data_IF_417835704751
#
_entry.id   IF_417835704751
#
_cell.length_a   1.000
_cell.length_b   1.000
_cell.length_c   1.000
_cell.angle_alpha   90.00
_cell.angle_beta   90.00
_cell.angle_gamma   90.00
#
_symmetry.space_group_name_H-M   'P 1'
#
loop_
_entity.id
_entity.type
_entity.pdbx_description
1 polymer ?
#
# COMPACT_ATOMS: atom_id res chain seq x y z
N UNK A 1 2.68 20.48 -25.64
CA UNK A 1 3.83 20.38 -24.62
C UNK A 1 3.73 22.03 -24.47
N UNK A 2 4.25 22.10 -23.20
CA UNK A 2 3.77 23.29 -22.29
C UNK A 2 4.91 24.11 -22.20
N UNK A 3 6.27 23.24 -21.83
CA UNK A 3 7.42 23.45 -21.53
C UNK A 3 8.59 22.28 -22.04
N UNK A 4 9.50 22.58 -23.22
CA UNK A 4 10.58 21.57 -23.76
C UNK A 4 11.32 21.54 -23.12
N UNK A 5 12.06 20.29 -22.93
CA UNK A 5 13.24 19.82 -21.69
C UNK A 5 13.85 20.94 -21.54
N UNK A 6 14.11 21.41 -20.06
CA UNK A 6 14.59 22.95 -19.72
C UNK A 6 15.46 22.45 -18.41
N UNK A 7 16.62 23.11 -18.43
CA UNK A 7 17.70 22.70 -17.06
C UNK A 7 16.63 23.02 -15.56
N UNK A 8 17.24 22.63 -15.12
CA UNK A 8 16.23 22.51 -13.56
C UNK A 8 17.10 24.16 -12.78
N UNK A 9 18.17 24.55 -13.28
CA UNK A 9 18.23 25.98 -13.16
C UNK A 9 17.98 26.97 -13.70
N UNK A 10 16.96 26.65 -14.39
CA UNK A 10 15.92 28.07 -15.17
C UNK A 10 14.87 27.91 -14.61
N UNK A 11 15.03 28.08 -13.04
CA UNK A 11 13.72 27.85 -12.24
C UNK A 11 12.52 28.74 -12.89
N UNK A 12 12.77 30.29 -12.73
CA UNK A 12 12.46 31.28 -13.46
C UNK A 12 11.12 30.84 -14.95
N UNK A 13 11.89 30.20 -15.54
CA UNK A 13 10.85 29.58 -17.22
C UNK A 13 10.52 28.74 -16.41
N UNK A 14 10.44 27.37 -15.68
CA UNK A 14 9.67 26.37 -15.09
C UNK A 14 8.40 27.24 -14.31
N UNK A 15 8.47 28.16 -13.23
CA UNK A 15 7.46 28.87 -12.67
C UNK A 15 6.33 29.04 -13.86
N UNK A 16 6.95 29.78 -14.43
CA UNK A 16 6.42 30.71 -15.28
C UNK A 16 5.25 29.75 -16.38
N UNK A 17 5.49 28.49 -16.63
CA UNK A 17 5.33 27.26 -17.59
C UNK A 17 4.05 26.99 -16.67
N UNK A 18 4.81 26.59 -15.38
CA UNK A 18 3.57 25.74 -13.81
C UNK A 18 2.56 26.75 -14.01
N UNK A 19 3.34 28.11 -14.18
CA UNK A 19 1.49 28.78 -13.36
C UNK A 19 0.59 29.63 -14.31
N UNK A 20 1.33 29.20 -16.24
CA UNK A 20 0.44 29.29 -16.75
C UNK A 20 -0.82 27.64 -17.58
N UNK A 21 -0.09 27.07 -16.26
CA UNK A 21 -1.41 25.27 -16.22
C UNK A 21 -2.62 26.12 -15.70
N UNK A 22 -3.73 25.71 -16.85
CA UNK A 22 -5.12 26.07 -16.34
C UNK A 22 -5.84 24.21 -15.95
N UNK A 23 -7.09 24.64 -14.97
CA UNK A 23 -7.98 23.45 -14.80
C UNK A 23 -8.53 23.45 -16.07
N UNK A 24 -8.87 22.35 -16.68
CA UNK A 24 -10.13 22.06 -18.08
C UNK A 24 -9.79 21.16 -18.76
N UNK A 25 -10.53 20.98 -19.41
CA UNK A 25 -10.80 19.84 -20.58
C UNK A 25 -11.18 18.55 -20.60
N UNK A 26 -10.57 17.47 -21.64
CA UNK A 26 -11.01 16.29 -21.30
C UNK A 26 -9.62 15.69 -21.15
N UNK A 27 -9.64 14.34 -20.84
CA UNK A 27 -8.54 13.99 -20.37
C UNK A 27 -7.86 12.72 -21.82
N UNK A 28 -7.21 13.14 -22.38
CA UNK A 28 -6.72 11.86 -23.35
C UNK A 28 -5.47 11.53 -22.66
N UNK A 29 -5.94 10.35 -21.67
CA UNK A 29 -4.26 9.96 -21.04
C UNK A 29 -3.64 8.76 -21.54
N UNK A 30 -3.60 7.93 -22.39
CA UNK A 30 -3.08 7.54 -23.37
C UNK A 30 -2.32 8.27 -24.54
N UNK A 31 -2.43 9.16 -24.98
CA UNK A 31 -1.81 10.21 -26.07
C UNK A 31 -1.01 11.22 -25.17
N UNK A 32 -1.21 11.52 -23.89
CA UNK A 32 -0.61 12.28 -22.90
C UNK A 32 0.47 11.26 -22.41
N UNK A 33 0.00 10.37 -21.78
CA UNK A 33 0.84 9.42 -21.74
C UNK A 33 2.17 9.03 -22.94
N UNK A 34 2.01 8.98 -23.80
CA UNK A 34 3.01 8.54 -24.85
C UNK A 34 3.80 10.05 -25.58
N UNK A 35 3.01 11.07 -25.43
CA UNK A 35 3.68 12.30 -25.57
C UNK A 35 5.07 12.38 -24.36
N UNK A 36 4.52 12.54 -22.72
CA UNK A 36 5.44 12.37 -22.14
C UNK A 36 6.73 11.70 -22.07
N UNK A 37 6.43 10.39 -22.79
CA UNK A 37 7.15 9.49 -22.57
C UNK A 37 8.26 10.04 -24.06
N UNK A 38 7.88 10.41 -24.80
CA UNK A 38 8.62 11.49 -26.02
C UNK A 38 9.34 12.07 -25.64
N UNK A 39 8.77 13.20 -24.69
CA UNK A 39 9.61 14.33 -24.36
C UNK A 39 10.70 13.53 -23.53
N UNK A 40 10.56 12.50 -22.58
CA UNK A 40 11.03 12.22 -21.60
C UNK A 40 12.56 11.37 -22.32
N UNK A 41 12.24 10.97 -23.57
CA UNK A 41 13.72 10.18 -24.15
C UNK A 41 14.17 11.38 -25.04
N UNK A 42 13.96 12.45 -25.58
CA UNK A 42 14.68 13.61 -25.93
C UNK A 42 15.53 14.33 -24.48
N UNK A 43 14.93 14.31 -23.81
CA UNK A 43 15.59 14.21 -22.40
C UNK A 43 16.29 13.62 -21.39
N UNK A 44 16.47 12.85 -22.01
CA UNK A 44 16.96 11.38 -21.38
C UNK A 44 18.69 11.92 -21.26
N UNK A 45 19.06 11.32 -19.79
CA UNK A 45 20.38 10.99 -19.19
C UNK A 45 21.02 10.20 -19.04
N UNK A 46 21.73 9.61 -20.07
CA UNK A 46 22.43 8.03 -19.67
C UNK A 46 22.97 8.38 -18.30
N UNK A 47 23.19 7.18 -17.36
CA UNK A 47 22.95 6.60 -16.32
C UNK A 47 22.23 7.48 -14.92
N UNK A 48 21.28 8.54 -15.49
CA UNK A 48 20.66 9.39 -14.92
C UNK A 48 19.32 8.53 -14.18
N UNK A 49 18.53 9.59 -13.62
CA UNK A 49 17.37 8.99 -13.42
C UNK A 49 16.08 10.22 -14.34
N UNK A 50 15.34 9.27 -15.08
CA UNK A 50 14.78 9.45 -16.41
C UNK A 50 13.56 9.02 -15.90
N UNK A 51 12.33 9.67 -15.26
CA UNK A 51 10.97 9.36 -14.35
C UNK A 51 9.92 10.54 -14.93
N UNK A 52 8.86 10.50 -15.35
CA UNK A 52 7.42 10.89 -16.23
C UNK A 52 6.66 11.60 -14.53
N UNK A 53 6.25 12.13 -13.58
CA UNK A 53 5.30 11.92 -13.11
C UNK A 53 4.21 12.45 -13.46
N UNK A 54 3.10 11.33 -13.51
CA UNK A 54 1.65 12.34 -14.22
C UNK A 54 1.04 12.30 -12.80
N UNK A 55 -0.01 13.34 -13.15
CA UNK A 55 -0.62 14.11 -12.21
C UNK A 55 -2.08 14.12 -12.99
N UNK A 56 -3.10 13.43 -12.47
CA UNK A 56 -4.57 13.54 -12.51
C UNK A 56 -5.30 12.93 -11.49
N UNK A 57 -6.44 13.26 -12.07
CA UNK A 57 -7.95 12.40 -11.28
C UNK A 57 -8.80 11.49 -11.54
N UNK A 58 -7.54 10.90 -12.60
CA UNK A 58 -7.62 9.11 -12.82
C UNK A 58 -8.56 8.95 -13.69
N UNK A 59 -9.75 10.31 -14.10
CA UNK A 59 -10.69 10.40 -15.22
C UNK A 59 -10.15 10.33 -16.67
N UNK A 60 -9.80 9.20 -17.38
CA UNK A 60 -9.41 8.51 -18.82
C UNK A 60 -10.08 8.40 -19.52
N UNK A 61 -10.87 9.66 -20.17
CA UNK A 61 -12.32 9.47 -20.76
C UNK A 61 -12.69 9.72 -21.77
N UNK A 62 -11.63 10.03 -22.94
CA UNK A 62 -10.81 9.80 -24.05
C UNK A 62 -9.99 9.46 -24.61
N UNK A 63 -9.84 8.93 -25.46
CA UNK A 63 -9.27 7.86 -26.28
C UNK A 63 -8.79 5.89 -26.23
N UNK A 64 -8.21 5.57 -25.71
CA UNK A 64 -7.60 4.64 -25.27
C UNK A 64 -7.77 4.53 -23.92
N UNK A 65 -8.86 3.79 -23.14
CA UNK A 65 -9.36 3.92 -21.91
C UNK A 65 -9.34 3.07 -21.51
N UNK A 66 -9.44 1.80 -22.04
CA UNK A 66 -9.16 0.20 -21.60
C UNK A 66 -8.05 0.07 -20.61
N UNK A 67 -8.07 -0.63 -19.69
CA UNK A 67 -7.07 -0.46 -18.58
C UNK A 67 -6.01 -1.09 -18.90
N UNK A 68 -6.24 -2.86 -19.25
CA UNK A 68 -5.08 -3.38 -19.93
C UNK A 68 -4.09 -2.66 -21.04
N UNK A 69 -5.29 -2.10 -22.10
CA UNK A 69 -4.25 -1.20 -23.18
C UNK A 69 -2.88 -0.25 -22.20
N UNK A 70 -3.77 0.50 -21.28
CA UNK A 70 -2.70 1.81 -20.43
C UNK A 70 -1.66 0.92 -19.95
N UNK A 71 -1.89 -0.31 -19.54
CA UNK A 71 -0.81 -1.17 -18.65
C UNK A 71 0.15 -1.32 -19.58
N UNK A 72 -0.28 -1.99 -20.38
CA UNK A 72 0.50 -2.67 -21.63
C UNK A 72 1.83 -1.65 -22.49
N UNK A 73 1.32 -0.62 -22.06
CA UNK A 73 2.21 0.69 -22.96
C UNK A 73 3.06 0.84 -21.65
N UNK A 74 2.25 0.94 -20.55
CA UNK A 74 3.60 1.38 -19.47
C UNK A 74 4.80 0.62 -19.66
N UNK A 75 4.31 -0.76 -19.38
CA UNK A 75 4.90 -2.13 -18.76
C UNK A 75 5.93 -2.10 -20.43
N UNK A 76 5.47 -2.18 -21.93
CA UNK A 76 6.73 -1.63 -22.96
C UNK A 76 7.42 -0.61 -22.60
N UNK A 77 6.87 0.62 -22.60
CA UNK A 77 7.87 1.81 -22.20
C UNK A 77 8.90 2.18 -21.26
N UNK A 78 8.48 1.41 -20.25
CA UNK A 78 9.51 1.40 -19.37
C UNK A 78 10.82 1.16 -19.38
N UNK A 79 10.67 -0.37 -20.65
CA UNK A 79 12.05 -0.95 -20.80
C UNK A 79 13.09 0.28 -21.43
N UNK A 80 12.73 1.29 -22.26
CA UNK A 80 13.66 2.54 -22.48
C UNK A 80 14.32 3.39 -21.53
N UNK A 81 13.77 2.63 -19.99
CA UNK A 81 15.03 3.22 -18.95
C UNK A 81 13.97 4.33 -18.02
N UNK A 82 12.76 4.43 -18.90
CA UNK A 82 11.72 5.85 -17.93
C UNK A 82 11.05 5.17 -17.14
N UNK A 83 10.93 5.45 -16.35
CA UNK A 83 9.81 5.08 -15.29
C UNK A 83 8.84 5.81 -15.11
N UNK A 84 7.57 5.47 -15.15
CA UNK A 84 6.21 6.35 -14.82
C UNK A 84 5.83 6.38 -13.17
N UNK A 85 5.50 7.57 -12.50
CA UNK A 85 5.05 7.77 -11.31
C UNK A 85 3.84 8.45 -11.26
N UNK A 86 2.67 8.08 -10.77
CA UNK A 86 1.40 7.95 -10.73
C UNK A 86 1.10 9.19 -9.41
N UNK A 87 0.06 10.24 -9.71
CA UNK A 87 -0.17 11.51 -8.76
C UNK A 87 -1.34 11.50 -8.86
N UNK A 88 -2.31 11.21 -7.71
CA UNK A 88 -3.71 10.94 -7.78
C UNK A 88 -4.48 12.24 -7.10
N UNK A 89 -5.37 12.90 -7.90
CA UNK A 89 -6.03 14.17 -7.48
C UNK A 89 -7.39 13.54 -6.93
N UNK A 90 -8.52 14.35 -6.48
CA UNK A 90 -9.65 14.63 -6.56
C UNK A 90 -10.38 13.63 -5.93
N UNK A 91 -11.71 13.48 -5.45
CA UNK A 91 -12.66 12.53 -5.04
C UNK A 91 -13.76 11.68 -5.83
N UNK A 92 -14.00 12.55 -6.92
CA UNK A 92 -15.63 12.41 -7.24
C UNK A 92 -15.17 10.51 -8.21
N UNK A 93 -14.42 10.85 -9.22
CA UNK A 93 -14.25 9.68 -10.08
C UNK A 93 -13.11 9.05 -10.49
N UNK A 94 -12.49 9.54 -9.02
CA UNK A 94 -10.95 8.85 -9.01
C UNK A 94 -10.70 7.16 -9.02
N UNK A 95 -9.83 6.89 -9.91
CA UNK A 95 -9.90 5.38 -10.11
C UNK A 95 -8.24 4.94 -9.47
N UNK A 96 -8.53 4.88 -8.34
CA UNK A 96 -6.99 4.71 -7.35
C UNK A 96 -6.60 3.30 -7.66
N UNK A 97 -7.20 2.09 -8.04
CA UNK A 97 -6.69 1.00 -8.86
C UNK A 97 -6.09 0.53 -10.33
N UNK A 98 -6.78 2.23 -11.03
CA UNK A 98 -5.76 1.83 -12.50
C UNK A 98 -4.33 2.88 -12.03
N UNK A 99 -4.32 3.85 -11.38
CA UNK A 99 -3.15 4.75 -11.14
C UNK A 99 -2.38 4.06 -10.32
N UNK A 100 -2.32 3.07 -9.60
CA UNK A 100 -1.80 2.07 -8.74
C UNK A 100 -0.90 1.41 -9.62
N UNK A 101 -1.87 0.42 -10.41
CA UNK A 101 -1.51 -0.91 -11.31
C UNK A 101 -0.54 0.48 -12.43
N UNK A 102 -0.97 1.09 -12.83
CA UNK A 102 -0.17 2.00 -13.69
C UNK A 102 1.47 2.12 -13.17
N UNK A 103 1.48 2.88 -11.84
CA UNK A 103 2.62 3.07 -12.09
C UNK A 103 3.60 1.71 -11.42
N UNK A 104 2.82 0.47 -10.81
CA UNK A 104 3.58 -0.94 -10.80
C UNK A 104 4.13 -0.94 -12.28
N UNK A 105 3.13 -1.13 -13.39
CA UNK A 105 3.49 -1.26 -14.73
C UNK A 105 4.92 -0.57 -15.31
N UNK A 106 4.71 1.36 -14.78
CA UNK A 106 5.76 1.91 -14.93
C UNK A 106 7.55 1.89 -14.10
N UNK A 107 7.43 1.04 -13.50
CA UNK A 107 8.43 1.11 -12.56
C UNK A 107 8.55 2.14 -11.66
N UNK A 108 7.70 2.67 -11.08
CA UNK A 108 7.32 3.82 -10.42
C UNK A 108 6.38 3.85 -9.10
N UNK A 109 6.03 4.91 -8.21
CA UNK A 109 5.43 5.18 -7.76
C UNK A 109 4.09 5.66 -7.34
N UNK A 110 3.10 5.36 -6.76
CA UNK A 110 1.74 5.63 -6.59
C UNK A 110 1.77 6.70 -5.34
N UNK A 111 1.07 7.47 -5.46
CA UNK A 111 0.64 8.73 -4.57
C UNK A 111 -1.04 9.21 -4.78
N UNK A 112 -1.43 9.17 -3.71
CA UNK A 112 -2.93 10.33 -3.78
C UNK A 112 -2.75 11.43 -2.83
N UNK A 113 -3.11 12.51 -3.39
CA UNK A 113 -2.79 13.56 -2.77
C UNK A 113 -4.33 14.29 -2.38
N UNK A 114 -4.45 14.22 -1.21
CA UNK A 114 -5.98 15.06 -1.15
C UNK A 114 -5.51 16.92 -0.75
N UNK A 115 -4.27 16.77 0.18
CA UNK A 115 -4.33 18.80 0.78
C UNK A 115 -2.58 18.72 0.38
N UNK A 116 -2.69 19.95 0.06
CA UNK A 116 -1.17 20.18 0.36
C UNK A 116 0.14 19.85 0.95
N UNK A 117 -0.78 19.48 2.34
CA UNK A 117 0.39 18.94 3.19
C UNK A 117 0.50 17.69 2.91
N UNK A 118 -0.06 16.40 2.30
CA UNK A 118 -0.04 15.48 1.54
C UNK A 118 1.16 15.85 -0.04
N UNK A 119 0.72 16.69 -0.75
CA UNK A 119 1.91 17.32 -1.89
C UNK A 119 3.30 17.88 -1.24
N UNK A 120 3.31 18.09 -0.10
CA UNK A 120 4.57 18.47 0.46
C UNK A 120 5.10 17.35 0.68
N UNK A 121 4.40 16.21 1.82
CA UNK A 121 5.55 14.87 2.21
C UNK A 121 5.46 14.51 0.43
N UNK A 122 5.10 13.73 -0.43
CA UNK A 122 5.57 12.96 -1.45
C UNK A 122 6.24 14.12 -2.33
N UNK A 123 6.12 15.51 -2.61
CA UNK A 123 7.26 16.47 -3.57
C UNK A 123 8.28 16.61 -2.98
N UNK A 124 8.32 17.12 -1.78
CA UNK A 124 9.64 17.61 -1.22
C UNK A 124 10.31 16.64 0.02
N UNK A 125 9.73 15.98 0.53
CA UNK A 125 9.91 15.45 1.73
C UNK A 125 10.69 13.94 1.66
N UNK A 126 9.85 13.58 0.70
CA UNK A 126 9.91 11.84 -0.24
C UNK A 126 10.20 12.00 -1.67
N UNK A 127 10.73 13.15 -1.94
CA UNK A 127 11.32 13.46 -3.62
C UNK A 127 12.31 12.46 -3.51
N UNK A 128 13.01 12.21 -2.72
CA UNK A 128 14.68 11.55 -2.48
C UNK A 128 14.30 9.54 -3.04
N UNK A 129 13.28 9.52 -2.14
CA UNK A 129 12.43 8.00 -2.21
C UNK A 129 11.60 8.14 -3.43
N UNK A 130 10.88 8.74 -3.87
CA UNK A 130 10.16 8.89 -5.07
C UNK A 130 11.29 8.52 -6.59
N UNK A 131 12.61 9.67 -6.37
CA UNK A 131 13.48 9.70 -7.53
C UNK A 131 14.73 8.11 -7.54
N UNK A 132 14.91 8.21 -6.32
CA UNK A 132 15.99 7.27 -6.51
C UNK A 132 15.64 6.20 -5.91
N UNK A 133 15.68 4.86 -6.74
CA UNK A 133 15.54 3.46 -6.79
C UNK A 133 16.88 2.84 -5.76
N UNK A 134 16.73 2.11 -4.93
CA UNK A 134 18.14 1.64 -4.09
C UNK A 134 17.69 0.20 -4.14
N UNK A 135 16.57 -0.60 -4.90
CA UNK A 135 16.19 -2.17 -4.90
C UNK A 135 15.13 -2.49 -5.84
N UNK A 136 15.19 -2.96 -6.77
CA UNK A 136 14.16 -3.16 -7.67
C UNK A 136 13.40 -4.99 -7.17
N UNK A 137 12.48 -5.21 -8.07
CA UNK A 137 11.71 -6.76 -7.90
C UNK A 137 11.70 -6.95 -6.35
N UNK A 138 11.39 -6.21 -5.20
CA UNK A 138 11.08 -6.64 -3.85
C UNK A 138 10.36 -7.68 -3.49
N UNK A 139 10.82 -8.72 -3.40
CA UNK A 139 9.59 -9.65 -2.76
C UNK A 139 9.75 -10.18 -0.80
N UNK A 140 8.66 -9.94 -0.55
CA UNK A 140 8.82 -10.62 0.88
C UNK A 140 7.76 -11.56 1.37
N UNK A 141 8.58 -12.40 1.58
CA UNK A 141 8.06 -13.75 2.34
C UNK A 141 8.47 -14.18 4.06
N UNK A 142 6.84 -14.54 4.50
CA UNK A 142 7.34 -14.67 6.19
C UNK A 142 6.60 -15.80 5.73
N UNK A 143 7.56 -17.20 6.49
CA UNK A 143 7.15 -18.61 7.07
C UNK A 143 7.14 -18.92 8.03
N UNK A 144 5.68 -18.93 8.60
CA UNK A 144 5.75 -18.86 10.24
C UNK A 144 5.86 -20.47 10.50
N UNK A 145 6.56 -20.87 11.78
CA UNK A 145 7.06 -22.01 12.33
C UNK A 145 5.14 -22.78 12.62
N UNK A 146 4.68 -23.52 12.36
CA UNK A 146 3.72 -24.14 12.72
C UNK A 146 3.82 -25.09 13.83
N UNK A 147 4.93 -25.28 14.27
CA UNK A 147 4.98 -25.19 16.29
C UNK A 147 4.69 -24.08 17.00
N UNK A 148 4.84 -23.11 16.35
CA UNK A 148 4.62 -21.72 17.13
C UNK A 148 3.46 -20.99 16.98
N UNK A 149 3.15 -20.89 16.06
CA UNK A 149 1.92 -19.79 15.14
C UNK A 149 0.98 -21.26 14.75
N UNK A 150 -0.39 -21.13 14.60
CA UNK A 150 -1.58 -22.17 14.64
C UNK A 150 -2.16 -21.11 13.18
N UNK A 151 -2.36 -19.96 13.48
CA UNK A 151 -2.81 -19.26 12.11
C UNK A 151 -2.18 -18.09 11.96
N UNK A 152 -2.11 -17.48 10.79
CA UNK A 152 -1.86 -16.19 10.98
C UNK A 152 -2.50 -15.28 9.69
N UNK A 153 -2.40 -13.75 9.71
CA UNK A 153 -3.17 -13.25 8.43
C UNK A 153 -2.20 -11.75 8.34
N UNK A 154 -2.01 -11.61 6.89
CA UNK A 154 -1.53 -10.53 6.88
C UNK A 154 -2.81 -9.19 7.11
N UNK A 155 -1.93 -7.98 7.53
CA UNK A 155 -2.77 -7.03 7.38
C UNK A 155 -2.32 -5.62 6.33
N UNK A 156 -3.31 -5.59 5.43
CA UNK A 156 -3.30 -5.04 4.30
C UNK A 156 -2.55 -6.03 2.94
N UNK A 157 -1.94 -4.99 1.81
CA UNK A 157 -1.80 -5.20 0.74
C UNK A 157 -1.94 -6.73 -0.26
N UNK A 158 -3.45 -6.21 0.01
CA UNK A 158 -4.38 -7.60 -0.66
C UNK A 158 -4.26 -7.03 -2.18
N UNK A 159 -3.71 -6.21 -3.07
CA UNK A 159 -3.27 -5.62 -4.08
C UNK A 159 -2.27 -6.23 -4.56
N UNK A 160 -0.89 -6.36 -3.47
CA UNK A 160 0.17 -7.05 -3.75
C UNK A 160 0.48 -8.61 -3.54
N UNK A 161 -0.46 -8.88 -2.94
CA UNK A 161 0.06 -10.51 -2.65
C UNK A 161 0.58 -11.23 -3.74
N UNK A 162 1.70 -11.55 -3.39
CA UNK A 162 2.29 -12.83 -4.60
C UNK A 162 2.18 -14.31 -4.38
N UNK A 163 2.13 -15.04 -5.29
CA UNK A 163 1.71 -16.15 -5.18
C UNK A 163 3.04 -16.92 -4.68
N UNK A 164 3.38 -17.76 -3.76
CA UNK A 164 4.15 -19.25 -3.48
C UNK A 164 5.21 -18.88 -4.55
N UNK A 165 4.73 -19.74 -5.43
CA UNK A 165 5.49 -19.84 -6.72
C UNK A 165 6.24 -18.45 -7.28
N UNK A 166 5.49 -17.70 -7.10
CA UNK A 166 6.42 -16.12 -7.34
C UNK A 166 7.53 -15.17 -6.98
N UNK A 167 7.78 -16.06 -5.69
CA UNK A 167 8.56 -15.93 -4.71
C UNK A 167 10.20 -15.87 -5.61
N UNK A 168 10.18 -17.13 -6.25
CA UNK A 168 11.34 -17.21 -6.23
C UNK A 168 11.31 -17.14 -8.07
N UNK A 169 10.55 -16.55 -8.94
CA UNK A 169 10.82 -16.45 -10.24
C UNK A 169 11.09 -14.59 -10.28
N UNK A 170 12.19 -14.64 -11.07
CA UNK A 170 12.78 -13.60 -11.64
C UNK A 170 11.93 -12.99 -12.93
N UNK A 171 11.15 -13.73 -13.18
CA UNK A 171 10.48 -12.70 -14.01
C UNK A 171 9.07 -12.05 -13.70
N UNK A 172 8.44 -12.34 -12.75
CA UNK A 172 7.32 -11.73 -11.88
C UNK A 172 8.23 -10.45 -11.46
N UNK A 173 7.33 -9.22 -11.70
CA UNK A 173 7.39 -8.12 -11.28
C UNK A 173 7.02 -7.84 -9.41
N UNK A 174 7.57 -6.84 -9.02
CA UNK A 174 7.54 -6.49 -7.65
C UNK A 174 7.84 -5.62 -7.16
N UNK A 175 7.53 -4.86 -6.49
CA UNK A 175 7.47 -3.26 -6.13
C UNK A 175 9.17 -2.94 -5.71
N UNK A 176 9.65 -1.51 -5.81
CA UNK A 176 10.25 -1.12 -6.04
C UNK A 176 10.89 -0.28 -4.40
N UNK A 177 12.19 -0.45 -3.74
CA UNK A 177 12.42 0.90 -2.94
C UNK A 177 12.88 1.73 -3.40
N UNK A 178 12.52 3.04 -2.78
CA UNK A 178 13.44 4.29 -2.88
C UNK A 178 14.45 4.52 -1.44
N UNK A 179 15.46 5.71 -2.03
CA UNK A 179 16.39 6.06 -1.37
C UNK A 179 15.47 6.55 0.15
N UNK A 180 15.61 6.29 1.36
CA UNK A 180 15.35 6.19 2.85
C UNK A 180 14.06 6.28 2.63
N UNK A 181 13.17 5.13 2.04
CA UNK A 181 12.43 4.78 2.22
C UNK A 181 12.27 3.44 2.88
N UNK A 182 11.37 3.45 3.77
CA UNK A 182 10.66 2.28 4.84
C UNK A 182 9.70 1.71 4.49
N UNK A 183 9.21 0.07 4.36
CA UNK A 183 7.83 -0.33 3.98
C UNK A 183 7.86 -1.47 5.04
N UNK A 184 6.51 -0.95 5.93
CA UNK A 184 5.91 -1.89 6.95
C UNK A 184 5.15 -3.12 6.78
N UNK A 185 5.46 -4.62 7.24
CA UNK A 185 4.15 -5.21 7.11
C UNK A 185 3.85 -5.90 8.13
N UNK A 186 2.51 -5.99 8.28
CA UNK A 186 1.87 -6.15 9.58
C UNK A 186 1.16 -7.86 10.14
N UNK A 187 1.87 -8.77 10.58
CA UNK A 187 1.01 -9.65 10.63
C UNK A 187 0.04 -9.83 11.54
N UNK A 188 -0.83 -10.29 11.83
CA UNK A 188 -1.75 -11.23 13.20
C UNK A 188 -1.25 -12.16 13.24
N UNK A 189 -1.08 -13.03 14.55
CA UNK A 189 -0.79 -14.45 14.65
C UNK A 189 -1.57 -15.15 15.95
N UNK A 190 -1.81 -15.91 15.68
CA UNK A 190 -2.50 -17.26 16.39
C UNK A 190 -1.65 -17.83 17.21
N UNK A 191 -1.07 -17.20 18.52
CA UNK A 191 -0.11 -18.56 18.84
C UNK A 191 -0.15 -19.78 19.47
N UNK A 192 0.25 -21.19 19.14
CA UNK A 192 0.34 -22.62 19.00
C UNK A 192 -0.45 -22.72 20.53
N UNK A 193 -1.77 -23.23 20.42
CA UNK A 193 -2.49 -23.86 21.70
C UNK A 193 -3.45 -22.64 22.09
N UNK A 194 -3.46 -21.74 21.99
CA UNK A 194 -4.31 -20.61 21.76
C UNK A 194 -5.50 -21.05 21.15
N UNK A 195 -6.63 -19.88 21.69
CA UNK A 195 -7.83 -20.10 20.44
C UNK A 195 -7.83 -18.86 19.40
N UNK A 196 -7.84 -19.86 18.52
CA UNK A 196 -7.74 -19.04 17.03
C UNK A 196 -9.33 -18.57 16.78
N UNK A 197 -9.45 -17.68 15.08
CA UNK A 197 -10.63 -17.52 14.45
C UNK A 197 -10.87 -18.31 13.89
N UNK A 198 -10.42 -19.52 13.27
CA UNK A 198 -11.42 -20.68 12.65
C UNK A 198 -11.41 -21.57 13.52
N UNK A 199 -12.71 -22.61 13.54
CA UNK A 199 -12.85 -23.54 13.83
C UNK A 199 -11.99 -24.95 13.89
N UNK A 200 -11.47 -25.60 14.72
CA UNK A 200 -10.65 -26.41 14.25
C UNK A 200 -10.73 -27.30 12.93
N UNK A 201 -10.14 -27.49 12.30
CA UNK A 201 -10.37 -28.64 11.08
C UNK A 201 -10.39 -30.16 12.07
N UNK A 202 -10.95 -30.79 11.42
CA UNK A 202 -11.46 -32.48 11.67
C UNK A 202 -10.02 -33.35 11.52
N UNK A 203 -9.75 -32.92 10.84
CA UNK A 203 -7.91 -33.83 9.73
C UNK A 203 -6.81 -33.41 10.31
N UNK A 204 -6.68 -31.74 10.91
CA UNK A 204 -5.44 -30.94 11.16
C UNK A 204 -5.06 -31.79 12.61
N UNK A 205 -4.38 -32.96 12.44
CA UNK A 205 -3.79 -33.20 13.64
C UNK A 205 -2.66 -32.16 14.41
N UNK A 206 -2.63 -31.74 14.87
CA UNK A 206 -0.96 -30.56 15.32
C UNK A 206 0.22 -31.18 15.13
N UNK A 207 0.56 -30.91 14.12
CA UNK A 207 1.95 -31.79 13.92
C UNK A 207 2.69 -31.79 15.35
N UNK A 208 2.97 -32.91 15.94
CA UNK A 208 3.61 -32.78 16.76
C UNK A 208 5.54 -31.98 17.20
N UNK A 209 5.75 -31.03 18.23
CA UNK A 209 6.63 -30.19 17.70
C UNK A 209 7.86 -31.29 16.86
N UNK A 210 8.17 -30.80 15.72
CA UNK A 210 9.25 -32.24 15.20
C UNK A 210 10.76 -31.51 16.54
N UNK A 211 11.11 -32.35 16.27
CA UNK A 211 12.79 -31.88 17.65
C UNK A 211 13.53 -31.87 16.59
N UNK A 212 13.84 -30.82 16.26
CA UNK A 212 14.56 -30.38 15.57
C UNK A 212 14.92 -29.35 15.19
N UNK A 213 16.25 -28.47 15.72
CA UNK A 213 16.87 -27.60 15.82
C UNK A 213 16.07 -25.79 15.93
N UNK A 214 15.06 -25.88 15.44
CA UNK A 214 14.19 -24.94 15.17
C UNK A 214 13.14 -24.13 16.42
N UNK A 215 12.99 -25.16 17.20
CA UNK A 215 12.09 -24.49 18.24
C UNK A 215 12.41 -23.07 18.83
N UNK A 216 13.21 -22.96 18.84
CA UNK A 216 13.18 -21.26 19.06
C UNK A 216 12.85 -19.93 18.16
N UNK A 217 12.78 -20.52 16.80
CA UNK A 217 11.86 -19.74 15.49
C UNK A 217 10.66 -19.70 15.54
N UNK A 218 10.07 -17.99 15.29
CA UNK A 218 8.76 -17.88 15.35
C UNK A 218 8.72 -18.08 13.57
N UNK A 219 9.09 -17.34 12.96
CA UNK A 219 9.20 -17.62 11.73
C UNK A 219 10.26 -17.24 10.76
N UNK A 220 10.59 -17.53 9.43
CA UNK A 220 11.71 -17.51 8.42
C UNK A 220 11.21 -16.25 8.06
N UNK A 221 11.89 -14.88 7.49
CA UNK A 221 11.82 -13.68 6.83
C UNK A 221 12.86 -14.09 5.62
N UNK A 222 12.17 -13.75 4.05
CA UNK A 222 12.98 -14.08 3.35
C UNK A 222 12.68 -12.77 2.74
N UNK A 223 14.08 -12.05 1.85
CA UNK A 223 13.37 -10.82 1.24
C UNK A 223 14.28 -10.85 -0.17
N UNK A 224 13.86 -11.23 -1.45
CA UNK A 224 14.65 -11.04 -2.62
C UNK A 224 14.30 -9.30 -3.18
N UNK A 225 15.32 -9.11 -3.44
CA UNK A 225 15.89 -8.03 -4.52
C UNK A 225 17.17 -8.30 -5.29
N UNK A 226 16.90 -6.82 -6.33
CA UNK A 226 17.31 -6.48 -7.79
C UNK A 226 18.38 -5.42 -7.54
N UNK A 227 19.64 -5.27 -7.46
CA UNK A 227 20.67 -4.30 -7.57
C UNK A 227 19.37 -3.17 -8.63
N UNK A 228 19.57 -1.76 -8.69
CA UNK A 228 18.92 -0.40 -9.20
C UNK A 228 19.33 -0.97 -10.58
N UNK A 229 20.83 -1.25 -11.16
CA UNK A 229 20.86 -1.48 -12.49
C UNK A 229 20.23 -2.98 -12.87
N UNK A 230 19.59 -3.16 -12.60
CA UNK A 230 19.47 -4.76 -12.95
C UNK A 230 20.16 -5.97 -12.24
N UNK A 231 20.06 -7.27 -13.01
CA UNK A 231 20.43 -8.56 -13.08
C UNK A 231 20.14 -9.41 -12.47
N UNK A 232 20.66 -10.52 -11.46
CA UNK A 232 20.31 -11.38 -11.10
C UNK A 232 19.82 -11.22 -9.21
N UNK A 233 18.80 -11.63 -9.05
CA UNK A 233 18.15 -11.31 -7.31
C UNK A 233 19.17 -11.78 -6.55
N UNK A 234 19.44 -10.92 -5.27
CA UNK A 234 19.81 -11.32 -4.28
C UNK A 234 18.80 -12.00 -3.09
N UNK A 235 18.90 -12.66 -2.20
CA UNK A 235 18.21 -12.98 -1.36
C UNK A 235 18.89 -12.71 0.36
N UNK A 236 17.97 -12.52 1.20
CA UNK A 236 18.48 -12.01 2.17
C UNK A 236 17.47 -13.11 3.51
N UNK A 237 18.01 -14.18 3.89
CA UNK A 237 17.18 -14.57 5.33
C UNK A 237 17.26 -14.34 6.46
N UNK A 238 16.42 -14.43 7.26
CA UNK A 238 16.41 -13.65 8.82
C UNK A 238 15.38 -14.49 9.59
N UNK A 239 15.74 -15.56 10.54
CA UNK A 239 15.01 -16.06 11.09
C UNK A 239 14.64 -15.36 12.37
N UNK A 240 13.77 -15.33 12.36
CA UNK A 240 12.81 -14.31 13.62
C UNK A 240 12.28 -15.32 15.39
N UNK A 241 13.24 -15.07 16.12
CA UNK A 241 13.02 -15.57 17.21
C UNK A 241 12.01 -15.39 18.01
N UNK A 242 11.16 -16.69 18.34
CA UNK A 242 10.12 -17.09 19.39
C UNK A 242 10.07 -16.21 20.68
N UNK A 243 10.67 -15.11 21.20
CA UNK A 243 10.18 -14.43 22.52
C UNK A 243 8.86 -13.92 22.80
N UNK A 244 9.07 -14.57 24.02
CA UNK A 244 7.69 -13.95 25.05
C UNK A 244 6.85 -12.78 24.21
N UNK A 245 6.15 -12.67 24.11
CA UNK A 245 5.33 -11.57 23.35
C UNK A 245 5.16 -10.51 24.52
N UNK A 246 5.69 -9.40 24.21
CA UNK A 246 5.98 -8.21 25.42
C UNK A 246 4.54 -7.27 25.40
N UNK A 247 4.44 -6.85 25.94
CA UNK A 247 3.04 -5.86 26.07
C UNK A 247 2.86 -4.71 24.93
N UNK A 248 1.91 -4.80 24.12
CA UNK A 248 1.56 -3.72 23.05
C UNK A 248 2.15 -2.42 24.04
N UNK A 249 1.87 -1.98 25.50
CA UNK A 249 2.17 -0.56 25.88
C UNK A 249 4.18 -0.84 26.38
N UNK A 250 4.77 -1.95 25.67
CA UNK A 250 6.43 -1.98 25.54
C UNK A 250 6.83 -1.87 24.31
N UNK A 251 6.33 -2.05 23.28
CA UNK A 251 6.50 -1.77 22.12
C UNK A 251 6.98 -0.48 21.64
N UNK A 252 7.71 -0.59 20.48
CA UNK A 252 8.37 0.92 20.21
C UNK A 252 7.33 1.43 19.30
N UNK A 253 7.23 2.99 20.09
CA UNK A 253 6.25 4.14 19.24
C UNK A 253 5.43 3.77 17.75
N UNK A 254 6.33 3.33 17.44
CA UNK A 254 6.40 3.10 15.15
C UNK A 254 5.49 1.97 15.04
N UNK A 255 5.57 1.04 16.39
CA UNK A 255 4.96 -0.44 16.11
C UNK A 255 3.56 0.14 16.74
N UNK A 256 3.46 0.81 17.62
CA UNK A 256 2.01 0.74 18.46
C UNK A 256 1.18 2.14 17.28
N UNK A 257 1.76 2.80 17.01
CA UNK A 257 1.27 3.43 15.41
C UNK A 257 0.98 3.06 14.68
N UNK A 258 1.87 2.09 14.17
CA UNK A 258 1.44 1.43 12.84
C UNK A 258 0.39 0.25 13.03
N UNK A 259 0.13 -0.20 14.32
CA UNK A 259 -1.24 -1.14 15.02
C UNK A 259 -2.15 -0.11 14.82
N UNK A 260 -2.10 0.59 15.52
CA UNK A 260 -3.51 1.57 15.12
C UNK A 260 -3.91 1.83 14.13
N UNK A 261 -3.05 2.31 12.59
CA UNK A 261 -3.55 2.06 11.38
C UNK A 261 -4.06 1.29 10.91
N UNK A 262 -3.58 0.52 11.41
CA UNK A 262 -4.07 -1.41 10.94
C UNK A 262 -5.29 -1.42 11.56
N UNK A 263 -5.63 -1.43 12.86
CA UNK A 263 -6.85 -1.53 13.78
C UNK A 263 -7.79 -0.81 13.09
N UNK A 264 -7.78 0.58 12.67
CA UNK A 264 -8.46 1.61 12.26
C UNK A 264 -8.73 0.96 10.76
N UNK A 265 -8.26 0.78 10.23
CA UNK A 265 -8.23 -0.14 8.65
C UNK A 265 -9.37 -1.14 8.76
N UNK A 266 -8.88 -1.74 9.39
CA UNK A 266 -9.79 -3.19 10.16
C UNK A 266 -11.24 -2.18 10.50
N UNK A 267 -11.11 -1.62 11.33
CA UNK A 267 -12.70 -1.17 11.86
C UNK A 267 -13.44 -0.22 10.50
N UNK A 268 -12.54 0.12 9.53
CA UNK A 268 -13.33 0.77 8.74
C UNK A 268 -14.00 -0.16 7.31
N UNK A 269 -12.97 -1.88 7.56
CA UNK A 269 -14.11 -2.52 6.44
C UNK A 269 -14.64 -3.08 6.64
N UNK A 270 -15.47 -3.80 7.79
CA UNK A 270 -16.15 -4.55 8.65
C UNK A 270 -15.87 -4.83 10.17
N UNK A 271 -14.93 -4.71 11.17
CA UNK A 271 -14.34 -4.75 12.29
C UNK A 271 -14.56 -6.33 12.86
N UNK A 272 -14.33 -7.44 11.68
CA UNK A 272 -14.79 -8.55 11.74
C UNK A 272 -13.40 -9.49 12.98
N UNK A 273 -12.46 -8.75 12.76
CA UNK A 273 -10.98 -9.05 13.56
C UNK A 273 -11.00 -8.07 14.66
N UNK A 274 -11.43 -7.55 14.80
CA UNK A 274 -11.10 -6.40 15.70
C UNK A 274 -11.70 -6.56 17.29
N UNK A 275 -12.66 -7.34 17.04
CA UNK A 275 -13.39 -8.13 18.31
C UNK A 275 -13.49 -6.60 19.18
N UNK A 276 -13.29 -6.38 20.42
CA UNK A 276 -14.09 -5.47 21.34
C UNK A 276 -13.20 -3.87 21.10
N UNK A 277 -12.61 -4.01 20.27
CA UNK A 277 -11.23 -3.09 20.04
C UNK A 277 -12.06 -2.09 19.56
N UNK A 278 -12.03 -1.04 20.08
CA UNK A 278 -13.10 0.12 19.88
C UNK A 278 -12.40 1.49 18.92
N UNK A 279 -13.25 2.27 17.83
CA UNK A 279 -12.13 3.68 17.67
C UNK A 279 -11.61 4.35 18.40
N UNK A 280 -12.45 4.26 19.85
CA UNK A 280 -11.74 5.38 21.17
C UNK A 280 -10.16 4.55 21.63
N UNK A 281 -9.90 3.40 21.39
CA UNK A 281 -9.01 2.34 21.86
C UNK A 281 -8.06 2.79 20.57
N UNK A 282 -8.07 3.24 19.51
CA UNK A 282 -7.88 3.31 18.39
C UNK A 282 -6.98 4.60 18.29
N UNK A 283 -7.98 5.75 18.54
CA UNK A 283 -7.37 6.98 19.06
C UNK A 283 -6.54 7.17 20.55
N UNK A 284 -6.82 6.53 21.26
CA UNK A 284 -5.85 6.34 22.41
C UNK A 284 -4.98 5.61 22.00
N UNK A 285 -4.59 4.83 21.29
CA UNK A 285 -3.16 4.09 21.46
C UNK A 285 -2.53 5.05 20.14
N UNK A 286 -3.02 5.66 19.13
CA UNK A 286 -2.40 6.41 18.17
C UNK A 286 -1.66 7.43 19.08
N UNK A 287 -2.19 8.27 20.04
CA UNK A 287 -2.21 9.49 20.64
C UNK A 287 -0.81 9.00 21.23
N UNK A 288 -0.74 7.87 21.85
CA UNK A 288 -0.06 7.56 22.99
C UNK A 288 1.00 7.25 22.28
N UNK A 289 1.48 7.02 20.69
CA UNK A 289 2.56 6.83 19.88
C UNK A 289 2.71 7.57 18.69
N UNK A 290 1.93 8.77 19.13
CA UNK A 290 2.39 10.02 17.89
C UNK A 290 3.71 10.23 17.78
N UNK A 291 4.59 10.68 19.06
CA UNK A 291 5.97 10.82 18.60
C UNK A 291 6.32 12.03 18.61
N UNK A 292 7.17 12.98 18.00
CA UNK A 292 7.64 14.53 17.37
C UNK A 292 6.85 14.13 16.68
N UNK A 293 6.15 13.85 15.45
CA UNK A 293 5.53 14.10 14.14
C UNK A 293 5.90 15.52 13.59
N UNK A 294 6.70 15.84 12.95
CA UNK A 294 7.54 16.62 12.23
C UNK A 294 6.67 17.17 11.25
N UNK A 295 5.94 16.97 10.60
CA UNK A 295 4.96 16.72 9.36
C UNK A 295 3.59 16.87 9.75
N UNK A 296 2.94 16.94 11.03
CA UNK A 296 1.75 16.48 11.57
C UNK A 296 0.72 15.68 11.07
N UNK A 297 1.40 14.47 10.46
CA UNK A 297 0.62 13.49 9.78
C UNK A 297 0.37 12.32 10.95
N UNK A 298 0.86 12.33 11.91
CA UNK A 298 0.14 11.12 12.48
C UNK A 298 -0.91 11.95 13.41
N UNK A 299 -0.76 13.22 13.82
CA UNK A 299 -2.18 13.93 14.22
C UNK A 299 -3.54 14.05 13.72
N UNK A 300 -3.20 14.53 11.94
CA UNK A 300 -4.42 14.22 11.22
C UNK A 300 -4.81 12.59 11.47
N UNK A 301 -3.67 11.65 11.34
CA UNK A 301 -4.51 10.46 11.01
C UNK A 301 -5.68 10.51 12.92
N UNK A 302 -5.42 10.73 13.61
CA UNK A 302 -5.89 10.88 14.80
C UNK A 302 -7.11 11.77 14.77
N UNK A 303 -7.00 12.64 14.14
CA UNK A 303 -8.32 13.33 14.12
C UNK A 303 -9.39 13.15 13.25
N UNK A 304 -8.84 12.32 11.64
CA UNK A 304 -10.04 10.87 11.09
C UNK A 304 -10.29 10.00 11.90
N UNK A 305 -9.18 9.40 13.29
CA UNK A 305 -10.32 8.25 13.84
C UNK A 305 -11.50 8.74 14.55
N UNK A 306 -11.53 9.98 14.97
CA UNK A 306 -11.99 11.14 16.02
C UNK A 306 -13.19 11.44 15.30
N UNK A 307 -12.99 11.56 13.88
CA UNK A 307 -14.42 12.09 12.86
C UNK A 307 -15.16 10.78 12.49
N UNK A 308 -14.35 9.77 12.48
CA UNK A 308 -15.06 8.87 11.73
C UNK A 308 -15.83 8.08 13.24
N UNK A 309 -15.32 8.06 14.64
CA UNK A 309 -15.82 7.69 15.89
C UNK A 309 -17.37 8.42 15.86
N UNK A 310 -17.08 9.95 15.81
CA UNK A 310 -18.31 11.25 15.72
C UNK A 310 -19.06 10.36 14.85
N UNK A 311 -19.26 10.30 13.36
CA UNK A 311 -20.35 9.95 12.78
C UNK A 311 -20.32 8.28 12.85
N UNK A 312 -19.86 7.26 13.57
CA UNK A 312 -20.98 6.40 13.95
C UNK A 312 -21.60 6.94 15.06
N UNK A 313 -21.40 7.26 16.28
CA UNK A 313 -22.35 7.62 17.14
C UNK A 313 -23.76 8.60 16.74
N UNK A 314 -23.46 8.84 15.66
CA UNK A 314 -24.38 10.17 14.59
C UNK A 314 -25.46 9.04 14.00
N UNK A 315 -25.12 7.82 13.76
CA UNK A 315 -25.97 6.75 12.59
C UNK A 315 -26.75 6.36 13.78
N UNK A 316 -27.83 6.69 13.01
CA UNK A 316 -29.09 5.61 13.69
C UNK A 316 -28.93 4.26 14.02
N UNK A 317 -29.07 3.98 14.97
CA UNK A 317 -28.98 2.31 15.62
C UNK A 317 -30.25 1.69 14.44
N UNK A 318 -29.30 0.83 13.50
CA UNK A 318 -29.97 0.48 12.37
C UNK A 318 -30.69 -0.77 13.41
N UNK A 319 -32.16 -0.46 13.07
CA UNK A 319 -33.91 -0.96 13.67
C UNK A 319 -32.69 -2.59 13.51
N UNK A 320 -32.13 -3.36 14.52
CA UNK A 320 -32.43 -4.80 13.86
C UNK A 320 -33.24 -5.04 13.53
N UNK A 321 -32.91 -5.66 12.42
CA UNK A 321 -34.24 -6.50 11.26
C UNK A 321 -35.07 -7.40 12.13
N UNK A 322 -35.98 -7.27 13.04
CA UNK A 322 -36.98 -8.01 13.76
C UNK A 322 -37.30 -9.44 12.68
N UNK A 323 -36.60 -10.67 13.35
CA UNK A 323 -37.03 -11.66 12.74
C UNK A 323 -37.76 -11.57 11.72
N UNK A 324 -37.88 -12.01 10.35
CA UNK A 324 -39.51 -11.75 9.73
C UNK A 324 -40.16 -13.73 10.25
N UNK A 325 -41.34 -12.99 10.02
CA UNK A 325 -41.96 -13.88 11.24
C UNK A 325 -42.56 -15.19 10.02
N UNK A 326 -42.14 -16.19 9.67
CA UNK A 326 -42.18 -17.08 8.33
C UNK A 326 -43.67 -17.65 8.87
N UNK A 327 -44.28 -17.75 9.84
CA UNK A 327 -45.79 -18.44 9.77
C UNK A 327 -46.75 -17.14 9.25
N UNK A 328 -46.12 -15.84 8.58
CA UNK A 328 -47.08 -15.31 8.16
C UNK A 328 -46.78 -15.38 6.03
N UNK A 329 -46.32 -16.25 5.56
CA UNK A 329 -45.69 -16.55 4.32
C UNK A 329 -46.32 -17.99 4.50
N UNK A 330 -46.67 -18.74 5.05
CA UNK A 330 -47.65 -20.15 5.06
C UNK A 330 -49.33 -20.02 4.66
N UNK A 331 -49.47 -19.06 5.48
CA UNK A 331 -50.96 -18.04 5.54
C UNK A 331 -51.78 -17.72 3.52
N UNK A 332 -50.54 -17.80 3.01
CA UNK A 332 -50.89 -17.00 1.30
C UNK A 332 -50.54 -18.31 0.15
N UNK A 333 -50.18 -19.24 1.18
CA UNK A 333 -49.99 -20.56 -0.23
C UNK A 333 -50.73 -21.12 -0.06
N UNK A 334 -52.16 -21.06 0.41
CA UNK A 334 -53.31 -22.18 0.91
C UNK A 334 -54.61 -21.52 0.30
#
# INVERSE_FOLDING_TARGET
>A
VVLEPTSGRDKAKIRTAIDQLTAGGSTAGASGIQLAYQMAQQGFIDKGINRILLATDGDFNVGVSDFDSLKAMAAEKRKSGVSLTTLGFGVDNYNEHLMEQLADAGDGNYAYIDNLREARKVLVDQLSSTLAVVAKDVKLQVEFNPAQVSEYRLLGYENRALKREDFSNDKVDAGEIGAGHTVTALYEIVPAGEKGWLEPLRYAQAKAPQQGGKQGELAMLRLRYKAPEGGSSRLIERPISAQQPGSLAAASPDLRFAAAVAAFSQQLKDGRYTGNFSLADTVKLAQGAKGADPYGLRGEFVQLVELAQSLQTQAPKAQAAQPVDLSQVQSRLE
#
